data_IF_356416046575
#
_entry.id   IF_356416046575
#
_cell.length_a   1.000
_cell.length_b   1.000
_cell.length_c   1.000
_cell.angle_alpha   90.00
_cell.angle_beta   90.00
_cell.angle_gamma   90.00
#
_symmetry.space_group_name_H-M   'P 1'
#
loop_
_entity.id
_entity.type
_entity.pdbx_description
1 polymer ?
#
# COMPACT_ATOMS: atom_id res chain seq x y z
N UNK A 1 -8.66 4.96 -8.14
CA UNK A 1 -8.74 4.73 -7.16
C UNK A 1 -10.02 4.27 -6.36
N UNK A 2 -10.31 2.58 -6.57
CA UNK A 2 -11.23 1.43 -6.11
C UNK A 2 -11.51 1.78 -4.86
N UNK A 3 -12.40 2.48 -4.42
CA UNK A 3 -12.53 2.74 -2.72
C UNK A 3 -13.22 1.55 -2.07
N UNK A 4 -13.26 0.63 -1.21
CA UNK A 4 -13.93 -0.15 -0.85
C UNK A 4 -14.78 0.53 0.94
N UNK A 5 -15.49 1.39 0.74
CA UNK A 5 -15.95 2.21 2.12
C UNK A 5 -17.12 1.56 3.21
N UNK A 6 -16.80 1.41 4.07
CA UNK A 6 -17.85 0.94 4.72
C UNK A 6 -17.49 0.42 6.14
N UNK A 7 -18.92 0.08 7.23
CA UNK A 7 -18.94 0.27 8.31
C UNK A 7 -17.58 -0.97 9.30
N UNK A 8 -17.23 -0.98 10.66
CA UNK A 8 -16.85 -1.80 11.25
C UNK A 8 -17.61 -3.27 11.32
N UNK A 9 -16.51 -4.61 11.25
CA UNK A 9 -16.67 -5.90 11.72
C UNK A 9 -17.37 -6.75 10.69
N UNK A 10 -17.27 -6.51 8.53
CA UNK A 10 -17.28 -7.23 7.79
C UNK A 10 -16.11 -7.69 7.03
N UNK A 11 -15.21 -8.54 7.39
CA UNK A 11 -13.86 -8.95 6.32
C UNK A 11 -13.76 -7.93 5.62
N UNK A 12 -12.98 -6.79 5.14
CA UNK A 12 -13.17 -5.58 4.34
C UNK A 12 -11.25 -5.62 4.39
N UNK A 13 -10.80 -6.38 5.57
CA UNK A 13 -9.23 -6.81 5.38
C UNK A 13 -8.71 -7.85 4.33
N UNK A 14 -9.96 -9.06 5.05
CA UNK A 14 -9.54 -10.31 4.00
C UNK A 14 -10.07 -10.26 2.87
N UNK A 15 -11.17 -9.51 2.46
CA UNK A 15 -11.15 -9.41 0.88
C UNK A 15 -10.34 -8.21 0.06
N UNK A 16 -9.20 -7.27 0.81
CA UNK A 16 -8.44 -6.57 0.03
C UNK A 16 -7.51 -7.71 0.33
N UNK A 17 -6.99 -8.48 1.30
CA UNK A 17 -5.97 -9.69 0.84
C UNK A 17 -6.35 -10.48 0.20
N UNK A 18 -7.94 -11.06 -0.17
CA UNK A 18 -8.13 -11.79 -1.11
C UNK A 18 -7.99 -11.35 -2.43
N UNK A 19 -8.04 -10.04 -2.71
CA UNK A 19 -8.69 -9.16 -3.67
C UNK A 19 -6.92 -9.30 -4.57
N UNK A 20 -6.24 -8.64 -3.72
CA UNK A 20 -4.25 -8.25 -3.77
C UNK A 20 -3.91 -9.66 -3.72
N UNK A 21 -4.10 -10.67 -3.40
CA UNK A 21 -3.79 -12.42 -3.46
C UNK A 21 -4.15 -12.67 -4.86
N UNK A 22 -5.25 -12.65 -5.53
CA UNK A 22 -6.05 -12.94 -6.86
C UNK A 22 -5.33 -12.40 -7.78
N UNK A 23 -5.17 -11.09 -7.24
CA UNK A 23 -4.22 -9.98 -8.36
C UNK A 23 -2.84 -10.38 -8.80
N UNK A 24 -2.34 -10.68 -7.21
CA UNK A 24 -1.06 -11.30 -7.22
C UNK A 24 -1.07 -12.49 -8.00
N UNK A 25 -1.69 -13.84 -7.92
CA UNK A 25 -1.87 -15.09 -8.95
C UNK A 25 -2.55 -14.70 -10.45
N UNK A 26 -3.25 -13.72 -10.39
CA UNK A 26 -3.63 -13.73 -11.92
C UNK A 26 -2.25 -12.83 -12.70
N UNK A 27 -1.39 -12.44 -12.19
CA UNK A 27 -0.28 -11.22 -12.82
C UNK A 27 -1.04 -10.11 -13.67
N UNK A 28 -2.10 -9.95 -13.16
CA UNK A 28 -2.78 -8.69 -13.85
C UNK A 28 -1.98 -7.49 -13.28
N UNK A 29 -1.41 -7.19 -12.58
CA UNK A 29 -0.35 -6.33 -12.25
C UNK A 29 0.61 -6.86 -11.63
N UNK A 30 2.15 -6.15 -12.09
CA UNK A 30 3.37 -6.45 -12.22
C UNK A 30 3.57 -6.60 -10.46
N UNK A 31 3.15 -5.50 -9.52
CA UNK A 31 3.31 -5.78 -8.82
C UNK A 31 2.24 -4.87 -7.74
N UNK A 32 1.86 -5.39 -6.60
CA UNK A 32 0.60 -5.14 -5.54
C UNK A 32 1.41 -4.81 -4.45
N UNK A 33 1.19 -3.37 -4.27
CA UNK A 33 1.23 -3.02 -2.47
C UNK A 33 0.72 -3.18 -1.67
N UNK A 34 0.45 -3.46 -0.55
CA UNK A 34 -0.83 -3.55 0.44
C UNK A 34 -0.38 -2.95 1.69
N UNK A 35 -0.99 -1.63 2.02
CA UNK A 35 -1.19 -1.46 3.16
C UNK A 35 -2.20 -1.57 4.27
N UNK A 36 -2.31 -1.06 5.55
CA UNK A 36 -3.37 -1.19 6.74
C UNK A 36 -3.53 0.22 7.07
N UNK A 37 -4.73 0.83 6.52
CA UNK A 37 -5.33 2.07 6.88
C UNK A 37 -5.86 2.12 8.16
N UNK A 38 -5.76 2.54 9.16
CA UNK A 38 -6.77 2.54 10.41
C UNK A 38 -7.42 3.75 10.74
N UNK A 39 -8.71 4.21 11.43
CA UNK A 39 -9.38 5.36 11.33
C UNK A 39 -9.02 6.47 12.02
N UNK A 40 -7.83 6.84 12.69
CA UNK A 40 -6.51 7.36 12.80
C UNK A 40 -5.36 6.67 12.45
N UNK A 41 -5.00 7.25 11.09
CA UNK A 41 -3.86 6.64 10.47
C UNK A 41 -2.75 7.27 10.89
N UNK A 42 -1.85 6.49 10.90
CA UNK A 42 -0.36 6.80 11.39
C UNK A 42 0.79 6.91 9.82
N UNK A 43 0.49 7.92 8.94
CA UNK A 43 0.87 7.57 7.77
C UNK A 43 2.54 7.27 7.33
N UNK A 44 2.87 7.24 8.43
CA UNK A 44 4.82 6.79 8.40
C UNK A 44 4.57 5.35 8.47
N UNK A 45 3.84 4.79 9.36
CA UNK A 45 3.40 3.64 9.46
C UNK A 45 2.98 3.32 7.93
N UNK A 46 1.45 3.36 7.48
CA UNK A 46 1.25 3.58 5.97
C UNK A 46 2.41 3.47 4.76
N UNK A 47 3.09 3.94 5.05
CA UNK A 47 3.89 4.50 4.10
C UNK A 47 5.10 3.41 4.65
N UNK A 48 5.49 2.64 5.43
CA UNK A 48 6.59 2.13 5.37
C UNK A 48 6.01 0.03 5.55
N UNK A 49 4.58 0.25 5.48
CA UNK A 49 4.07 -1.18 5.14
C UNK A 49 4.13 -0.69 3.79
N UNK A 50 3.46 0.37 3.06
CA UNK A 50 3.28 -0.01 1.25
C UNK A 50 4.72 -0.38 1.14
N UNK A 51 6.00 0.45 1.41
CA UNK A 51 7.26 0.37 0.92
C UNK A 51 7.73 -1.35 0.87
N UNK A 52 7.68 -1.61 2.55
CA UNK A 52 7.60 -3.21 2.84
C UNK A 52 7.01 -3.99 1.91
N UNK A 53 5.71 -4.12 1.47
CA UNK A 53 4.93 -4.82 0.86
C UNK A 53 5.49 -4.63 -0.57
N UNK A 54 6.31 -3.98 -0.99
CA UNK A 54 6.88 -3.65 -2.74
C UNK A 54 8.56 -3.54 -2.73
N UNK A 55 8.76 -4.56 -1.32
CA UNK A 55 10.23 -4.88 -1.13
C UNK A 55 11.49 -3.49 -0.64
N UNK A 56 10.74 -2.20 -0.90
CA UNK A 56 11.52 -1.23 -0.74
C UNK A 56 12.15 -0.99 1.27
N UNK A 57 12.76 -0.17 1.19
CA UNK A 57 13.06 0.90 2.38
C UNK A 57 12.84 2.21 2.12
N UNK A 58 12.35 2.75 3.23
CA UNK A 58 12.68 4.31 3.41
C UNK A 58 13.27 4.42 5.13
N UNK A 59 14.06 5.16 4.50
CA UNK A 59 15.09 5.85 5.55
C UNK A 59 14.80 7.08 5.76
N UNK A 60 13.45 7.87 5.37
CA UNK A 60 13.30 9.32 5.32
C UNK A 60 12.87 9.47 6.68
N UNK A 61 12.52 10.31 7.64
CA UNK A 61 12.18 10.50 9.16
C UNK A 61 10.87 11.20 9.03
N UNK A 62 11.09 12.13 7.94
CA UNK A 62 9.52 12.81 7.86
C UNK A 62 8.50 12.21 6.79
N UNK A 63 7.20 12.42 7.16
CA UNK A 63 6.25 12.31 6.34
C UNK A 63 5.83 12.53 4.93
N UNK A 64 6.34 13.84 5.03
CA UNK A 64 6.78 13.64 3.36
C UNK A 64 7.67 13.82 2.58
N UNK A 65 8.98 13.39 3.37
CA UNK A 65 9.99 13.21 2.39
C UNK A 65 9.55 11.90 2.08
N UNK A 66 9.04 10.51 3.16
CA UNK A 66 8.72 9.87 2.77
C UNK A 66 7.80 9.61 1.24
N UNK A 67 6.74 10.36 1.55
CA UNK A 67 5.75 10.64 0.54
C UNK A 67 6.43 10.72 -0.92
N UNK A 68 7.06 11.64 -0.86
CA UNK A 68 8.09 12.18 -2.41
C UNK A 68 9.05 10.78 -2.98
N UNK A 69 9.57 10.18 -1.51
CA UNK A 69 10.57 9.14 -2.02
C UNK A 69 9.60 7.61 -2.69
N UNK A 70 8.48 7.24 -1.92
CA UNK A 70 7.90 6.73 -2.58
C UNK A 70 7.05 6.77 -3.91
N UNK A 71 6.91 8.29 -4.17
CA UNK A 71 6.28 8.92 -5.89
C UNK A 71 7.78 8.39 -6.94
N UNK A 72 8.56 8.92 -6.11
CA UNK A 72 9.81 8.67 -7.38
C UNK A 72 9.74 7.41 -7.53
N UNK A 73 9.81 6.18 -6.42
CA UNK A 73 10.32 5.03 -7.16
C UNK A 73 9.20 4.32 -7.93
N UNK A 74 7.82 4.60 -7.74
CA UNK A 74 6.35 4.13 -8.72
C UNK A 74 7.17 5.18 -9.89
N UNK A 75 7.63 6.03 -10.12
CA UNK A 75 8.06 7.12 -11.24
C UNK A 75 9.25 6.60 -12.08
N UNK A 76 10.27 5.84 -11.25
CA UNK A 76 11.22 5.21 -11.86
C UNK A 76 10.70 3.75 -12.46
N UNK A 77 10.47 2.94 -11.58
CA UNK A 77 9.94 1.37 -12.04
C UNK A 77 8.76 1.63 -13.23
N UNK A 78 7.98 2.23 -13.16
CA UNK A 78 6.97 2.43 -14.55
C UNK A 78 7.55 3.23 -15.30
N UNK A 79 8.65 4.01 -15.78
CA UNK A 79 8.79 4.49 -16.76
C UNK A 79 9.29 3.82 -17.83
#
# INVERSE_FOLDING_TARGET
MEGLYGISCVGKTTLANFVGNQLRQEKIFDEVGIATVSQDPDIIKVQGELAKSLGWALNEKDEKERADRLRLMFSERYS
#
